data_IF_861641819737
#
_entry.id   IF_861641819737
#
_cell.length_a   1.000
_cell.length_b   1.000
_cell.length_c   1.000
_cell.angle_alpha   90.00
_cell.angle_beta   90.00
_cell.angle_gamma   90.00
#
_symmetry.space_group_name_H-M   'P 1'
#
loop_
_entity.id
_entity.type
_entity.pdbx_description
1 polymer ?
#
# COMPACT_ATOMS: atom_id res chain seq x y z
N UNK A 1 -13.90 -3.78 3.72
CA UNK A 1 -12.57 -3.91 3.28
C UNK A 1 -11.52 -3.07 3.74
N UNK A 2 -11.03 -2.00 2.78
CA UNK A 2 -10.61 -1.06 2.61
C UNK A 2 -10.90 0.04 3.74
N UNK A 3 -11.72 0.50 3.95
CA UNK A 3 -11.89 1.77 5.03
C UNK A 3 -10.75 1.32 6.84
N UNK A 4 -11.12 -0.50 6.62
CA UNK A 4 -10.56 -0.83 8.03
C UNK A 4 -9.24 -0.99 7.82
N UNK A 5 -8.81 -0.61 6.60
CA UNK A 5 -7.09 -0.75 5.94
C UNK A 5 -6.20 0.28 6.32
N UNK A 6 -7.70 1.84 5.89
CA UNK A 6 -7.15 3.06 6.14
C UNK A 6 -7.23 3.33 7.66
N UNK A 7 -7.99 2.63 8.17
CA UNK A 7 -8.13 3.35 9.44
C UNK A 7 -7.12 2.35 10.16
N UNK A 8 -6.81 1.59 10.02
CA UNK A 8 -5.34 0.52 10.66
C UNK A 8 -4.15 1.53 10.29
N UNK A 9 -4.28 2.08 9.23
CA UNK A 9 -2.94 2.70 9.08
C UNK A 9 -2.98 3.97 9.77
N UNK A 10 -3.56 5.08 10.01
CA UNK A 10 -3.91 5.99 10.82
C UNK A 10 -3.69 5.87 12.19
N UNK A 11 -3.98 4.34 12.66
CA UNK A 11 -3.93 3.94 14.18
C UNK A 11 -2.03 3.57 14.10
N UNK A 12 -1.50 3.48 13.14
CA UNK A 12 -0.42 2.94 13.08
C UNK A 12 0.84 4.20 13.71
N UNK A 13 1.59 4.14 14.81
CA UNK A 13 2.54 4.86 15.16
C UNK A 13 3.79 5.40 13.98
N UNK A 14 4.49 6.11 13.42
CA UNK A 14 5.21 6.25 11.84
C UNK A 14 6.36 5.73 12.62
N UNK A 15 6.35 5.14 13.58
CA UNK A 15 7.75 3.97 14.28
C UNK A 15 7.74 2.94 13.63
N UNK A 16 6.30 2.56 13.58
CA UNK A 16 6.21 1.04 13.00
C UNK A 16 5.92 0.95 11.34
N UNK A 17 7.32 1.31 10.89
CA UNK A 17 7.49 1.23 9.20
C UNK A 17 7.13 -0.04 8.42
N UNK A 18 7.45 -0.97 9.10
CA UNK A 18 6.82 -2.03 8.17
C UNK A 18 5.78 -2.20 8.25
N UNK A 19 5.00 -2.07 9.13
CA UNK A 19 3.48 -2.74 8.94
C UNK A 19 2.69 -1.20 8.47
N UNK A 20 3.36 -0.33 8.75
CA UNK A 20 2.62 0.75 7.94
C UNK A 20 2.98 0.60 6.28
N UNK A 21 3.94 -0.22 5.65
CA UNK A 21 4.37 -0.10 4.54
C UNK A 21 3.55 -1.72 4.41
N UNK A 22 3.76 -2.89 4.85
CA UNK A 22 2.45 -3.42 5.16
C UNK A 22 0.90 -3.25 4.46
N UNK A 23 0.14 -2.23 5.44
CA UNK A 23 -1.06 -2.27 5.31
C UNK A 23 -1.12 -1.10 4.04
N UNK A 24 -0.27 -0.03 3.68
CA UNK A 24 -0.09 1.02 2.62
C UNK A 24 -0.05 -0.28 1.35
N UNK A 25 0.32 -1.14 1.35
CA UNK A 25 0.27 -1.79 0.06
C UNK A 25 -0.73 -2.64 -0.15
N UNK A 26 -1.45 -3.21 1.24
CA UNK A 26 -2.73 -3.57 1.05
C UNK A 26 -4.07 -2.97 0.78
N UNK A 27 -3.72 -1.51 1.08
CA UNK A 27 -4.94 -0.29 0.44
C UNK A 27 -4.98 -0.08 -0.91
N UNK A 28 -3.50 -0.24 -1.85
CA UNK A 28 -3.40 0.01 -3.01
C UNK A 28 -3.83 -0.99 -3.33
N UNK A 29 -3.39 -2.64 -3.09
CA UNK A 29 -4.27 -3.49 -4.29
C UNK A 29 -5.95 -3.78 -4.30
N UNK A 30 -6.42 -3.22 -2.67
CA UNK A 30 -7.65 -3.14 -2.81
C UNK A 30 -8.42 -1.82 -3.95
N UNK A 31 -7.64 -0.80 -3.32
CA UNK A 31 -8.13 -0.03 -4.75
C UNK A 31 -7.49 0.23 -6.13
N UNK A 32 -6.78 -0.81 -6.59
CA UNK A 32 -6.73 -1.37 -7.97
C UNK A 32 -7.65 -2.54 -8.18
N UNK A 33 -8.25 -3.04 -7.22
CA UNK A 33 -8.98 -4.65 -7.56
C UNK A 33 -10.55 -3.40 -7.40
N UNK A 34 -10.78 -2.23 -6.91
CA UNK A 34 -11.84 -1.40 -7.13
C UNK A 34 -11.86 -0.66 -8.43
N UNK A 35 -11.08 -0.71 -9.22
CA UNK A 35 -10.68 0.03 -10.49
C UNK A 35 -10.22 1.37 -9.94
N UNK A 36 -10.20 1.51 -8.73
CA UNK A 36 -9.77 3.03 -7.99
C UNK A 36 -8.38 3.23 -8.12
N UNK A 37 -7.95 3.27 -9.62
CA UNK A 37 -6.25 3.55 -10.01
C UNK A 37 -5.86 4.74 -9.25
N UNK A 38 -6.65 5.74 -9.34
CA UNK A 38 -6.19 7.25 -9.00
C UNK A 38 -5.75 7.44 -7.48
N UNK A 39 -6.81 6.64 -6.63
CA UNK A 39 -6.41 6.58 -4.76
C UNK A 39 -5.33 5.37 -5.14
N UNK A 40 -5.75 4.47 -5.90
CA UNK A 40 -4.27 3.51 -5.66
C UNK A 40 -2.61 4.54 -6.11
N UNK A 41 -2.37 5.33 -7.10
CA UNK A 41 -1.46 5.20 -7.72
C UNK A 41 -1.03 6.80 -6.06
N UNK A 42 -2.22 7.29 -5.69
CA UNK A 42 -2.06 8.26 -4.07
C UNK A 42 -1.30 8.13 -3.17
N UNK A 43 -1.97 6.30 -2.85
CA UNK A 43 -2.00 5.81 -1.79
C UNK A 43 -0.06 4.68 -1.76
N UNK A 44 -0.18 4.77 -3.57
CA UNK A 44 1.49 4.14 -3.66
C UNK A 44 2.70 5.20 -3.18
N UNK A 45 2.36 6.70 -3.76
CA UNK A 45 3.28 7.71 -3.98
C UNK A 45 3.66 7.90 -2.27
N UNK A 46 2.43 7.62 -1.42
CA UNK A 46 2.91 8.00 0.39
C UNK A 46 3.45 6.89 0.91
N UNK A 47 3.70 5.54 0.33
CA UNK A 47 4.36 4.63 0.78
C UNK A 47 5.86 4.90 0.89
N UNK A 48 6.46 4.77 2.37
CA UNK A 48 8.08 4.82 2.33
C UNK A 48 8.59 3.28 2.20
N UNK A 49 8.77 3.23 0.89
CA UNK A 49 9.42 2.16 0.09
C UNK A 49 10.69 2.12 0.93
N UNK A 50 11.51 2.61 1.66
CA UNK A 50 12.95 2.49 2.16
C UNK A 50 12.49 1.50 3.51
N UNK A 51 11.69 1.44 4.01
CA UNK A 51 11.01 0.44 5.26
C UNK A 51 10.65 -1.19 4.70
N UNK A 52 10.79 -1.04 3.29
CA UNK A 52 10.15 -2.91 2.51
C UNK A 52 11.40 -3.35 2.85
N UNK A 53 11.98 -3.81 3.49
CA UNK A 53 12.90 -4.98 3.82
C UNK A 53 12.38 -6.19 3.52
N UNK A 54 11.18 -6.44 3.58
CA UNK A 54 10.34 -7.75 3.03
C UNK A 54 10.30 -8.02 1.60
N UNK A 55 11.42 -8.97 1.13
CA UNK A 55 10.96 -8.96 -0.43
C UNK A 55 9.06 -9.47 -0.87
N UNK A 56 8.15 -10.22 -0.13
CA UNK A 56 7.29 -10.15 0.02
C UNK A 56 6.10 -9.31 -0.28
N UNK A 57 6.67 -7.80 0.68
CA UNK A 57 5.86 -6.59 0.75
C UNK A 57 6.05 -6.11 -0.39
N UNK A 58 7.42 -5.96 -1.19
CA UNK A 58 8.04 -5.68 -2.70
C UNK A 58 7.89 -6.19 -3.93
N UNK A 59 7.28 -7.16 -3.77
CA UNK A 59 6.74 -8.00 -4.60
C UNK A 59 5.35 -7.76 -5.13
N UNK A 60 4.35 -7.53 -3.79
CA UNK A 60 3.17 -7.34 -4.15
C UNK A 60 3.36 -5.23 -4.52
N UNK A 61 4.02 -4.52 -3.88
CA UNK A 61 3.71 -3.47 -4.87
C UNK A 61 4.52 -3.25 -5.98
N UNK A 62 5.33 -3.96 -6.57
CA UNK A 62 5.23 -4.61 -7.68
C UNK A 62 4.55 -4.38 -8.78
N UNK A 63 3.84 -5.78 -7.99
CA UNK A 63 2.28 -6.07 -9.03
C UNK A 63 1.16 -4.80 -9.16
N UNK A 64 1.09 -4.24 -8.32
CA UNK A 64 0.49 -3.07 -8.30
C UNK A 64 0.57 -2.03 -8.94
N UNK A 65 2.11 -1.59 -8.92
CA UNK A 65 3.11 -0.82 -9.90
C UNK A 65 2.68 -1.37 -11.37
N UNK A 66 2.69 -2.36 -11.68
CA UNK A 66 2.57 -3.07 -12.70
C UNK A 66 0.89 -3.16 -13.25
N UNK A 67 -0.02 -3.31 -11.93
CA UNK A 67 -1.23 -2.93 -12.47
C UNK A 67 -1.82 -1.21 -12.70
N UNK A 68 -0.79 -0.33 -12.43
CA UNK A 68 -1.50 0.85 -12.29
C UNK A 68 -0.59 1.33 -13.98
N UNK A 69 0.30 0.77 -14.70
CA UNK A 69 1.27 1.26 -15.60
C UNK A 69 -0.22 0.70 -17.22
N UNK A 70 -0.50 -0.60 -16.41
CA UNK A 70 -1.80 -0.80 -17.63
C UNK A 70 -3.02 -0.46 -18.27
#
# INVERSE_FOLDING_TARGET
AELATAQALQLLAPSMRRNRAYYGVQLAELQVAQGDTDRAKATVARLDTSALSSRRIAGRLATVHRALAA
#
